data_IF_488370581944
#
_entry.id   IF_488370581944
#
_cell.length_a   1.000
_cell.length_b   1.000
_cell.length_c   1.000
_cell.angle_alpha   90.00
_cell.angle_beta   90.00
_cell.angle_gamma   90.00
#
_symmetry.space_group_name_H-M   'P 1'
#
loop_
_entity.id
_entity.type
_entity.pdbx_description
1 polymer ?
#
# COMPACT_ATOMS: atom_id res chain seq x y z
N UNK A 1 -7.28 -4.05 8.84
CA UNK A 1 -6.18 -4.44 8.32
C UNK A 1 -5.65 -5.31 9.08
N UNK A 2 -5.20 -6.38 8.19
CA UNK A 2 -4.02 -7.11 8.90
C UNK A 2 -2.48 -6.49 8.74
N UNK A 3 -1.75 -6.88 9.88
CA UNK A 3 -0.80 -6.22 9.81
C UNK A 3 0.37 -6.67 8.81
N UNK A 4 0.87 -5.68 8.24
CA UNK A 4 1.97 -6.39 7.60
C UNK A 4 3.52 -6.73 8.09
N UNK A 5 3.65 -7.85 8.18
CA UNK A 5 4.99 -8.11 8.74
C UNK A 5 6.40 -7.92 7.79
N UNK A 6 7.31 -7.01 8.39
CA UNK A 6 8.34 -5.91 7.97
C UNK A 6 9.39 -6.92 7.55
N UNK A 7 9.16 -8.06 8.77
CA UNK A 7 10.41 -8.62 8.73
C UNK A 7 10.94 -10.21 7.69
N UNK A 8 9.93 -9.57 6.07
CA UNK A 8 9.90 -11.11 6.02
C UNK A 8 10.17 -9.98 4.55
N UNK A 9 10.20 -8.85 4.64
CA UNK A 9 10.19 -8.00 3.48
C UNK A 9 11.30 -7.49 2.60
N UNK A 10 11.64 -7.45 1.49
CA UNK A 10 13.27 -7.34 0.99
C UNK A 10 12.79 -6.03 0.34
N UNK A 11 14.03 -5.41 -0.52
CA UNK A 11 14.17 -4.39 -0.74
C UNK A 11 13.51 -4.30 -2.40
N UNK A 12 13.02 -3.77 -2.49
CA UNK A 12 12.20 -3.72 -4.01
C UNK A 12 10.63 -4.79 -3.87
N UNK A 13 10.14 -5.11 -2.91
CA UNK A 13 9.22 -6.04 -2.94
C UNK A 13 8.24 -5.04 -3.35
N UNK A 14 6.82 -5.23 -3.65
CA UNK A 14 5.50 -4.62 -4.14
C UNK A 14 4.48 -5.20 -3.32
N UNK A 15 4.27 -4.78 -1.71
CA UNK A 15 3.17 -5.24 -0.95
C UNK A 15 2.34 -4.64 -1.38
N UNK A 16 0.85 -5.21 -1.61
CA UNK A 16 -0.47 -4.53 -1.97
C UNK A 16 -1.04 -4.59 -0.95
N UNK A 17 -2.22 -3.40 -1.00
CA UNK A 17 -3.23 -3.05 -0.07
C UNK A 17 -4.64 -3.69 -1.27
N UNK A 18 -5.66 -4.20 -0.38
CA UNK A 18 -6.85 -4.74 -0.76
C UNK A 18 -7.56 -3.96 0.34
N UNK A 19 -8.58 -3.54 -0.29
CA UNK A 19 -9.63 -2.74 0.45
C UNK A 19 -11.22 -3.76 0.86
N UNK A 20 -11.84 -3.05 1.67
CA UNK A 20 -13.25 -3.30 2.18
C UNK A 20 -14.16 -2.87 2.17
N UNK A 21 -13.82 -1.51 1.54
CA UNK A 21 -14.78 -0.59 1.51
C UNK A 21 -14.84 -0.36 -0.53
N UNK A 22 -16.08 -0.74 -0.30
CA UNK A 22 -16.30 -0.06 -1.86
C UNK A 22 -15.97 1.34 -2.84
N UNK A 23 -14.74 1.92 -2.37
CA UNK A 23 -15.26 3.42 -2.86
C UNK A 23 -13.61 3.79 -2.76
N UNK A 24 -12.86 2.77 -3.77
CA UNK A 24 -11.51 3.47 -4.82
C UNK A 24 -12.28 3.14 -5.83
N UNK A 25 -12.31 4.10 -6.73
CA UNK A 25 -12.44 3.80 -8.48
C UNK A 25 -11.68 2.91 -8.77
N UNK A 26 -10.42 2.61 -8.60
CA UNK A 26 -9.59 1.98 -9.29
C UNK A 26 -10.72 0.35 -8.80
N UNK A 27 -10.68 0.32 -8.12
CA UNK A 27 -11.24 -1.25 -7.83
C UNK A 27 -12.77 -1.43 -8.56
N UNK A 28 -13.49 -0.32 -9.08
CA UNK A 28 -14.47 -0.28 -9.71
C UNK A 28 -14.17 -0.79 -11.69
N UNK A 29 -12.76 -0.08 -11.51
CA UNK A 29 -12.00 -0.23 -13.03
C UNK A 29 -11.34 -1.43 -13.28
N UNK A 30 -10.76 -1.60 -12.26
CA UNK A 30 -9.72 -3.19 -12.62
C UNK A 30 -10.25 -4.04 -11.93
N UNK A 31 -11.56 -4.48 -11.48
CA UNK A 31 -12.38 -5.47 -11.07
C UNK A 31 -11.64 -6.30 -10.63
N UNK A 32 -10.14 -5.80 -10.09
CA UNK A 32 -9.26 -6.55 -9.03
C UNK A 32 -9.67 -6.10 -7.46
N UNK A 33 -9.32 -6.91 -6.32
CA UNK A 33 -9.67 -6.40 -4.97
C UNK A 33 -8.24 -5.48 -4.22
N UNK A 34 -7.18 -5.36 -5.35
CA UNK A 34 -6.41 -4.75 -4.98
C UNK A 34 -6.41 -3.45 -5.23
N UNK A 35 -6.67 -2.41 -3.80
CA UNK A 35 -6.60 -1.05 -4.34
C UNK A 35 -5.39 0.02 -4.71
N UNK A 36 -4.35 -0.76 -3.64
CA UNK A 36 -3.16 0.27 -3.84
C UNK A 36 -1.73 -0.56 -3.80
N UNK A 37 -0.75 -0.54 -4.54
CA UNK A 37 0.74 -0.81 -4.49
C UNK A 37 1.41 0.16 -3.81
N UNK A 38 2.23 -0.44 -3.26
CA UNK A 38 3.52 0.47 -2.75
C UNK A 38 5.20 -0.49 -3.29
N UNK A 39 5.77 0.73 -3.05
CA UNK A 39 7.43 -0.04 -3.04
C UNK A 39 8.02 -0.08 -1.52
N UNK A 40 8.43 -1.30 -1.60
CA UNK A 40 9.09 -0.98 -0.20
C UNK A 40 10.76 -1.08 -0.22
N UNK A 41 11.09 -0.04 0.22
CA UNK A 41 12.41 0.27 0.30
C UNK A 41 13.59 -0.13 1.27
N UNK A 42 13.38 0.08 2.70
CA UNK A 42 13.99 -0.52 3.65
C UNK A 42 13.25 0.18 4.90
N UNK A 43 13.88 -0.72 6.20
CA UNK A 43 13.21 -0.32 7.34
C UNK A 43 11.61 -0.26 7.52
N UNK A 44 11.07 -0.67 6.92
CA UNK A 44 9.59 -0.17 7.64
C UNK A 44 9.18 0.70 6.20
N UNK A 45 10.35 1.26 5.81
CA UNK A 45 9.87 2.53 4.96
C UNK A 45 9.03 1.85 3.29
N UNK A 46 8.31 2.63 3.40
CA UNK A 46 7.88 2.59 1.56
C UNK A 46 7.28 3.83 1.01
N UNK A 47 7.42 3.63 -0.78
CA UNK A 47 7.19 4.93 -1.52
C UNK A 47 5.73 4.33 -1.98
N UNK A 48 4.73 5.24 -1.94
CA UNK A 48 3.60 5.00 -2.91
C UNK A 48 3.12 6.66 -3.52
N UNK A 49 2.37 6.51 -4.54
CA UNK A 49 2.14 7.31 -5.44
C UNK A 49 0.41 7.31 -4.49
N UNK A 50 -0.40 8.57 -4.08
CA UNK A 50 -1.35 8.90 -3.81
C UNK A 50 -1.81 9.84 -4.96
N UNK A 51 -2.95 10.83 -4.66
CA UNK A 51 -3.93 11.16 -5.58
C UNK A 51 -3.24 12.63 -5.72
N UNK A 52 -2.34 13.08 -4.44
CA UNK A 52 -1.76 14.44 -4.85
C UNK A 52 -0.22 14.35 -5.07
N UNK A 53 0.54 13.39 -4.52
CA UNK A 53 2.11 12.87 -4.71
C UNK A 53 2.61 12.08 -4.57
N UNK A 54 3.74 11.75 -4.82
CA UNK A 54 4.60 10.49 -4.60
C UNK A 54 5.18 10.76 -3.13
N UNK A 55 5.12 10.00 -2.12
CA UNK A 55 5.45 10.11 -0.78
C UNK A 55 5.91 9.06 -0.17
N UNK A 56 7.51 9.20 0.44
CA UNK A 56 7.86 8.35 1.19
C UNK A 56 7.32 8.40 2.86
N UNK A 57 6.53 6.94 3.38
CA UNK A 57 6.11 6.58 4.01
C UNK A 57 6.87 5.66 5.37
N UNK A 58 7.45 5.89 6.66
CA UNK A 58 8.05 5.23 7.61
C UNK A 58 6.37 4.62 8.55
N UNK A 59 6.67 3.52 8.37
CA UNK A 59 5.72 3.13 9.39
C UNK A 59 4.39 3.18 8.43
N UNK A 60 3.36 2.41 7.48
CA UNK A 60 2.55 1.79 7.25
C UNK A 60 1.27 2.71 8.69
N UNK A 61 1.26 3.66 8.98
CA UNK A 61 0.55 3.80 9.87
C UNK A 61 -1.66 3.69 9.70
N UNK A 62 -1.72 3.29 10.41
CA UNK A 62 -3.78 3.47 10.49
C UNK A 62 -4.22 4.48 10.00
N UNK A 63 -4.63 5.00 9.17
CA UNK A 63 -5.36 5.76 8.49
C UNK A 63 -7.01 5.72 9.44
N UNK A 64 -6.73 6.49 10.92
CA UNK A 64 -8.16 6.81 11.15
C UNK A 64 -8.86 7.46 10.84
#
# INVERSE_FOLDING_TARGET
MKRIDFSKLRESDIPLTTGVENNSGVMHVTRRDVCQAMLYVANGSVVDSTGDAVHARTRCRRLE
#
